data_IF_890791087511
#
_entry.id   IF_890791087511
#
_cell.length_a   1.000
_cell.length_b   1.000
_cell.length_c   1.000
_cell.angle_alpha   90.00
_cell.angle_beta   90.00
_cell.angle_gamma   90.00
#
_symmetry.space_group_name_H-M   'P 1'
#
loop_
_entity.id
_entity.type
_entity.pdbx_description
1 polymer ?
#
# COMPACT_ATOMS: atom_id res chain seq x y z
N UNK A 1 -32.27 56.68 -40.03
CA UNK A 1 -33.71 55.85 -39.66
C UNK A 1 -32.65 54.51 -39.37
N UNK A 2 -32.00 54.21 -37.96
CA UNK A 2 -33.11 54.47 -36.56
C UNK A 2 -33.16 53.01 -36.29
N UNK A 3 -32.89 51.84 -35.73
CA UNK A 3 -33.72 51.25 -34.77
C UNK A 3 -32.38 49.81 -34.60
N UNK A 4 -31.77 49.91 -33.50
CA UNK A 4 -32.04 49.11 -31.91
C UNK A 4 -32.45 47.68 -31.67
N UNK A 5 -31.54 46.68 -31.48
CA UNK A 5 -31.78 46.04 -30.14
C UNK A 5 -33.08 45.36 -29.71
N UNK A 6 -32.74 43.99 -29.09
CA UNK A 6 -33.13 43.63 -28.05
C UNK A 6 -33.84 42.07 -27.98
N UNK A 7 -33.22 41.16 -27.51
CA UNK A 7 -34.09 40.42 -26.27
C UNK A 7 -34.85 39.35 -27.05
N UNK A 8 -34.29 37.72 -26.12
CA UNK A 8 -34.81 36.87 -25.40
C UNK A 8 -36.08 36.18 -25.28
N UNK A 9 -35.68 34.68 -24.69
CA UNK A 9 -36.36 33.83 -24.30
C UNK A 9 -36.68 32.38 -24.88
N UNK A 10 -36.58 31.10 -24.58
CA UNK A 10 -37.35 30.36 -23.84
C UNK A 10 -37.69 29.32 -25.11
N UNK A 11 -36.92 27.85 -24.53
CA UNK A 11 -37.94 26.99 -24.78
C UNK A 11 -37.58 25.78 -25.30
N UNK A 12 -37.20 24.88 -23.90
CA UNK A 12 -37.28 23.12 -24.07
C UNK A 12 -35.51 22.73 -24.37
N UNK A 13 -35.09 22.40 -22.96
CA UNK A 13 -35.30 21.01 -22.40
C UNK A 13 -34.69 19.75 -23.19
N UNK A 14 -34.49 18.21 -22.74
CA UNK A 14 -33.52 18.42 -21.56
C UNK A 14 -32.94 16.91 -21.64
N UNK A 15 -31.39 16.70 -21.89
CA UNK A 15 -30.97 15.44 -22.01
C UNK A 15 -29.48 16.00 -21.10
N UNK A 16 -29.87 16.57 -20.68
CA UNK A 16 -28.50 16.00 -19.49
C UNK A 16 -28.24 14.95 -18.81
N UNK A 17 -27.39 14.26 -18.90
CA UNK A 17 -27.16 12.67 -18.62
C UNK A 17 -26.58 12.63 -17.40
N UNK A 18 -27.27 12.25 -16.23
CA UNK A 18 -26.51 12.17 -15.08
C UNK A 18 -25.54 11.39 -15.46
N UNK A 19 -24.27 12.25 -15.86
CA UNK A 19 -22.83 11.24 -15.14
C UNK A 19 -22.60 11.59 -13.60
N UNK A 20 -22.90 10.60 -12.79
CA UNK A 20 -22.24 10.61 -11.36
C UNK A 20 -20.53 10.87 -11.70
N UNK A 21 -20.59 11.69 -11.08
CA UNK A 21 -18.56 11.67 -10.54
C UNK A 21 -18.28 10.47 -9.79
N UNK A 22 -17.19 9.92 -10.85
CA UNK A 22 -16.56 8.45 -10.72
C UNK A 22 -15.65 9.01 -9.89
N UNK A 23 -15.44 8.25 -8.59
CA UNK A 23 -14.39 8.33 -7.68
C UNK A 23 -13.19 8.09 -8.26
N UNK A 24 -12.43 8.49 -7.97
CA UNK A 24 -10.55 8.30 -8.29
C UNK A 24 -10.18 8.12 -7.00
N UNK A 25 -9.07 7.00 -7.03
CA UNK A 25 -8.03 6.62 -6.09
C UNK A 25 -6.87 6.03 -6.36
N UNK A 26 -5.53 6.78 -5.24
CA UNK A 26 -3.96 7.00 -5.44
C UNK A 26 -3.72 5.69 -5.47
N UNK A 27 -2.16 5.51 -4.83
CA UNK A 27 -1.69 4.28 -4.50
C UNK A 27 -0.40 5.57 -3.55
N UNK A 28 -0.71 4.68 -2.27
CA UNK A 28 -0.15 5.78 -0.79
C UNK A 28 -1.37 4.93 0.00
N UNK A 29 -1.29 5.71 1.57
CA UNK A 29 -1.56 5.20 2.62
C UNK A 29 -3.21 5.23 2.42
N UNK A 30 -3.74 6.24 1.86
CA UNK A 30 -5.16 6.74 2.08
C UNK A 30 -5.67 6.01 0.38
N UNK A 31 -5.53 5.26 -0.14
CA UNK A 31 -5.63 4.89 -0.97
C UNK A 31 -5.94 3.78 -0.59
N UNK A 32 -5.63 2.40 -0.44
CA UNK A 32 -5.43 1.57 0.32
C UNK A 32 -6.61 1.44 1.53
N UNK A 33 -7.13 2.91 2.03
CA UNK A 33 -8.24 3.02 2.68
C UNK A 33 -9.33 3.18 1.97
N UNK A 34 -8.92 3.52 1.19
CA UNK A 34 -10.03 3.88 -0.45
C UNK A 34 -10.91 3.16 -1.09
N UNK A 35 -10.15 1.73 -0.95
CA UNK A 35 -10.35 0.91 -1.86
C UNK A 35 -11.34 -0.25 -0.54
N UNK A 36 -10.81 -0.40 0.59
CA UNK A 36 -11.89 -0.77 1.88
C UNK A 36 -12.81 -0.05 2.02
N UNK A 37 -12.98 1.38 1.72
CA UNK A 37 -14.25 2.14 1.56
C UNK A 37 -15.87 1.95 0.78
N UNK A 38 -14.48 1.68 -0.60
CA UNK A 38 -15.62 1.51 -1.40
C UNK A 38 -16.21 0.24 -1.90
N UNK A 39 -15.15 -0.87 -1.34
CA UNK A 39 -15.54 -2.07 -1.01
C UNK A 39 -16.50 -2.66 0.21
N UNK A 40 -16.30 -1.91 1.33
CA UNK A 40 -17.06 -2.19 2.46
C UNK A 40 -18.46 -2.81 2.58
N UNK A 41 -19.39 -1.50 2.39
CA UNK A 41 -20.74 -1.61 2.10
C UNK A 41 -21.23 -3.19 1.02
N UNK A 42 -20.71 -2.86 0.20
CA UNK A 42 -21.30 -3.56 -1.46
C UNK A 42 -20.76 -4.97 -1.28
N UNK A 43 -19.50 -5.56 -1.10
CA UNK A 43 -18.55 -6.10 -0.60
C UNK A 43 -18.27 -7.20 -0.04
N UNK A 44 -17.48 -6.29 1.48
CA UNK A 44 -17.20 -6.76 2.25
C UNK A 44 -18.01 -6.98 3.68
N UNK A 45 -19.31 -6.21 4.41
CA UNK A 45 -20.33 -6.68 4.54
C UNK A 45 -21.05 -7.75 5.03
N UNK A 46 -21.44 -7.89 2.88
CA UNK A 46 -21.83 -9.22 2.81
C UNK A 46 -21.56 -10.66 3.16
N UNK A 47 -20.49 -10.47 2.69
CA UNK A 47 -19.03 -11.46 3.12
C UNK A 47 -19.10 -11.93 4.01
N UNK A 48 -18.98 -10.62 5.24
CA UNK A 48 -18.53 -10.87 6.80
C UNK A 48 -19.88 -11.61 7.20
N UNK A 49 -21.06 -10.76 7.00
CA UNK A 49 -22.36 -11.60 7.28
C UNK A 49 -22.30 -12.73 7.21
N UNK A 50 -22.18 -13.02 6.21
CA UNK A 50 -22.45 -14.19 5.48
C UNK A 50 -21.53 -15.65 6.56
N UNK A 51 -20.08 -15.26 6.61
CA UNK A 51 -19.20 -16.26 7.22
C UNK A 51 -19.97 -15.94 8.85
N UNK A 52 -19.96 -14.78 8.91
CA UNK A 52 -20.51 -14.11 10.72
C UNK A 52 -21.77 -13.76 11.16
N UNK A 53 -22.91 -15.06 10.86
CA UNK A 53 -24.56 -14.52 11.14
C UNK A 53 -24.95 -13.86 11.67
N UNK A 54 -24.48 -13.88 13.12
CA UNK A 54 -24.68 -13.26 14.24
C UNK A 54 -23.85 -11.89 14.84
N UNK A 55 -22.71 -11.52 13.58
CA UNK A 55 -21.82 -10.27 13.97
C UNK A 55 -23.10 -8.88 14.26
N UNK A 56 -22.80 -8.15 14.95
CA UNK A 56 -23.68 -6.77 15.62
C UNK A 56 -23.17 -5.91 14.75
N UNK A 57 -23.79 -4.76 14.50
CA UNK A 57 -23.19 -3.61 13.98
C UNK A 57 -21.70 -2.67 15.00
N UNK A 58 -21.59 -2.97 16.23
CA UNK A 58 -20.21 -3.04 16.90
C UNK A 58 -19.41 -3.95 16.35
N UNK A 59 -19.54 -5.21 15.90
CA UNK A 59 -18.57 -5.73 15.88
C UNK A 59 -18.06 -5.65 14.53
N UNK A 60 -19.01 -5.28 13.60
CA UNK A 60 -18.83 -4.96 12.17
C UNK A 60 -18.17 -3.74 12.28
N UNK A 61 -18.22 -2.76 12.92
CA UNK A 61 -17.22 -1.38 12.79
C UNK A 61 -16.09 -1.92 13.81
N UNK A 62 -15.41 -2.43 14.39
CA UNK A 62 -14.52 -3.06 14.68
C UNK A 62 -13.82 -4.14 13.53
N UNK A 63 -14.46 -5.12 13.31
CA UNK A 63 -13.89 -5.10 11.82
C UNK A 63 -13.43 -4.70 11.16
N UNK A 64 -13.69 -3.38 10.73
CA UNK A 64 -14.07 -2.31 9.51
C UNK A 64 -12.49 -1.37 9.92
N UNK A 65 -11.93 -1.38 10.88
CA UNK A 65 -10.60 -1.10 11.36
C UNK A 65 -9.51 -1.84 11.45
N UNK A 66 -9.99 -3.24 11.42
CA UNK A 66 -9.15 -4.34 11.02
C UNK A 66 -8.80 -4.06 9.83
N UNK A 67 -9.97 -3.73 9.26
CA UNK A 67 -9.77 -4.07 7.65
C UNK A 67 -8.90 -3.18 7.10
N UNK A 68 -8.87 -1.62 7.84
CA UNK A 68 -7.57 -0.66 7.32
C UNK A 68 -6.32 -1.43 8.00
N UNK A 69 -6.69 -1.77 8.87
CA UNK A 69 -5.08 -2.16 9.48
C UNK A 69 -4.03 -3.23 8.25
N UNK A 70 -5.21 -4.05 8.20
CA UNK A 70 -4.85 -5.26 6.94
C UNK A 70 -4.51 -4.58 5.27
N UNK A 71 -5.13 -3.39 5.77
CA UNK A 71 -4.74 -2.54 3.87
C UNK A 71 -3.43 -1.96 3.99
N UNK A 72 -3.03 -1.97 4.88
CA UNK A 72 -1.78 -1.10 5.01
C UNK A 72 -0.63 -2.00 5.53
N UNK A 73 -0.64 -3.23 6.40
CA UNK A 73 0.16 -4.04 7.08
C UNK A 73 1.46 -3.93 6.14
N UNK A 74 1.46 -4.85 4.99
CA UNK A 74 2.38 -4.88 4.32
C UNK A 74 3.59 -3.66 4.06
N UNK A 75 3.95 -2.59 4.27
CA UNK A 75 3.99 -1.17 4.19
C UNK A 75 4.44 -1.17 5.42
N UNK A 76 3.89 -1.68 6.62
CA UNK A 76 4.83 -0.87 8.08
C UNK A 76 6.20 -0.96 7.93
N UNK A 77 6.80 -1.65 7.10
CA UNK A 77 7.91 -2.00 7.70
C UNK A 77 8.99 -0.85 6.82
N UNK A 78 8.53 0.17 6.11
CA UNK A 78 8.67 1.34 5.12
C UNK A 78 8.60 2.55 6.28
N UNK A 79 8.05 2.40 7.70
CA UNK A 79 7.87 3.49 8.47
C UNK A 79 8.84 3.52 9.75
N UNK A 80 8.86 3.90 10.37
CA UNK A 80 10.07 4.42 11.31
C UNK A 80 9.88 3.17 12.47
N UNK A 81 10.71 2.26 13.14
CA UNK A 81 10.90 1.40 13.72
C UNK A 81 10.05 -0.06 12.94
N UNK A 82 10.06 0.84 12.04
CA UNK A 82 9.43 -0.91 10.89
C UNK A 82 10.52 -2.00 10.43
N UNK A 83 10.43 -2.83 10.09
CA UNK A 83 11.24 -3.63 9.16
C UNK A 83 11.32 -3.57 7.69
N UNK A 84 12.17 -3.33 7.15
CA UNK A 84 12.17 -3.03 5.53
C UNK A 84 11.80 -4.67 4.89
N UNK A 85 12.69 -5.39 5.15
CA UNK A 85 12.51 -7.35 5.19
C UNK A 85 11.17 -7.94 5.52
N UNK A 86 10.46 -7.58 6.33
CA UNK A 86 9.06 -7.75 6.62
C UNK A 86 8.61 -7.21 5.06
N UNK A 87 8.62 -5.98 5.00
CA UNK A 87 7.09 -5.72 3.50
C UNK A 87 8.19 -6.27 2.28
N UNK A 88 9.52 -6.00 1.93
CA UNK A 88 10.21 -6.88 1.24
C UNK A 88 9.78 -8.30 0.82
N UNK A 89 9.55 -9.18 1.91
CA UNK A 89 8.96 -10.60 2.26
C UNK A 89 7.54 -10.38 1.45
N UNK A 90 6.70 -9.68 2.52
CA UNK A 90 5.17 -9.48 1.65
C UNK A 90 4.92 -9.06 0.52
N UNK A 91 5.94 -8.21 0.13
CA UNK A 91 5.59 -7.94 -1.56
C UNK A 91 6.03 -8.61 -2.78
N UNK A 92 7.63 -9.32 -2.26
CA UNK A 92 8.03 -9.79 -3.57
C UNK A 92 8.64 -11.38 -3.31
N UNK A 93 8.11 -11.90 -2.04
CA UNK A 93 8.31 -13.07 -1.89
C UNK A 93 7.14 -13.72 -1.58
N UNK A 94 6.32 -14.94 -1.73
CA UNK A 94 5.46 -15.23 -1.55
C UNK A 94 4.06 -14.70 -1.53
N UNK A 95 3.57 -13.65 -1.65
CA UNK A 95 2.86 -12.53 -1.59
C UNK A 95 1.64 -12.79 -1.34
N UNK A 96 1.06 -13.61 -2.44
CA UNK A 96 -0.01 -14.62 -2.87
C UNK A 96 -0.52 -15.35 -1.67
N UNK A 97 0.23 -16.43 -1.18
CA UNK A 97 0.66 -17.07 -0.18
C UNK A 97 0.35 -17.00 1.34
N UNK A 98 0.69 -15.91 1.18
CA UNK A 98 1.04 -14.85 2.72
C UNK A 98 -0.73 -14.37 2.84
N UNK A 99 -1.40 -14.36 1.67
CA UNK A 99 -2.73 -13.48 1.93
C UNK A 99 -4.19 -15.10 1.77
N UNK A 100 -3.56 -15.74 1.32
CA UNK A 100 -4.44 -17.33 2.12
C UNK A 100 -3.60 -17.55 3.34
N UNK A 101 -2.37 -17.40 3.23
CA UNK A 101 -2.40 -17.78 5.09
C UNK A 101 -3.00 -16.85 6.28
N UNK A 102 -2.96 -15.40 5.84
CA UNK A 102 -3.91 -14.40 6.73
C UNK A 102 -5.04 -15.28 6.92
N UNK A 103 -6.15 -15.57 5.22
CA UNK A 103 -7.29 -15.87 6.01
C UNK A 103 -7.91 -17.40 6.11
N UNK A 104 -6.54 -17.87 6.29
CA UNK A 104 -6.74 -19.16 6.97
C UNK A 104 -6.62 -19.31 7.81
N UNK A 105 -5.35 -18.49 8.68
CA UNK A 105 -5.34 -18.17 9.76
C UNK A 105 -6.33 -17.62 11.18
N UNK A 106 -7.15 -17.09 10.06
CA UNK A 106 -8.55 -16.58 10.87
C UNK A 106 -9.59 -17.05 11.65
N UNK A 107 -9.73 -16.69 13.05
CA UNK A 107 -10.33 -17.32 13.86
C UNK A 107 -11.18 -16.49 14.11
N UNK A 108 -11.51 -15.22 14.03
CA UNK A 108 -12.27 -14.04 14.54
C UNK A 108 -12.62 -13.47 13.27
N UNK A 109 -14.26 -12.52 13.40
CA UNK A 109 -14.43 -11.50 12.27
C UNK A 109 -12.85 -10.49 12.08
N UNK A 110 -12.49 -10.53 12.80
CA UNK A 110 -11.55 -9.56 13.09
C UNK A 110 -10.47 -9.73 12.18
N UNK A 111 -9.80 -10.87 12.86
CA UNK A 111 -8.86 -11.68 12.00
C UNK A 111 -8.79 -11.65 10.26
N UNK A 112 -10.06 -11.99 10.39
CA UNK A 112 -10.33 -12.53 9.03
C UNK A 112 -10.85 -11.25 8.12
N UNK A 113 -11.52 -9.90 8.85
CA UNK A 113 -11.20 -9.11 8.01
C UNK A 113 -9.91 -8.56 8.00
N UNK A 114 -9.16 -8.52 8.91
CA UNK A 114 -7.88 -8.19 8.56
C UNK A 114 -7.26 -8.68 7.71
N UNK A 115 -7.49 -9.84 7.04
CA UNK A 115 -6.99 -10.66 6.29
C UNK A 115 -7.73 -10.45 4.76
N UNK A 116 -9.36 -10.01 4.64
CA UNK A 116 -9.44 -9.81 3.69
C UNK A 116 -8.96 -7.40 3.52
N UNK A 117 -8.40 -7.44 4.24
CA UNK A 117 -8.16 -5.94 4.07
C UNK A 117 -6.58 -6.40 2.99
N UNK A 118 -5.46 -7.22 3.82
CA UNK A 118 -4.25 -7.44 3.45
C UNK A 118 -4.76 -8.09 1.67
N UNK A 119 -5.43 -8.49 1.36
CA UNK A 119 -6.24 -9.12 -0.16
C UNK A 119 -6.37 -7.68 -0.73
N UNK A 120 -6.98 -6.69 -0.14
CA UNK A 120 -6.91 -5.54 -0.55
C UNK A 120 -5.83 -4.83 -0.88
N UNK A 121 -4.90 -4.63 -0.29
CA UNK A 121 -3.25 -4.26 -0.48
C UNK A 121 -2.73 -5.33 -1.58
N UNK A 122 -2.95 -6.58 -1.94
CA UNK A 122 -2.56 -7.28 -2.95
C UNK A 122 -3.24 -7.13 -3.90
N UNK A 123 -4.37 -6.87 -3.89
CA UNK A 123 -4.92 -6.28 -5.73
C UNK A 123 -4.66 -4.73 -5.82
N UNK A 124 -4.76 -4.10 -4.76
CA UNK A 124 -4.24 -2.69 -5.00
C UNK A 124 -2.62 -2.54 -5.32
N UNK A 125 -1.58 -2.97 -4.93
CA UNK A 125 -0.15 -2.56 -5.85
C UNK A 125 -0.43 -3.30 -6.79
N UNK A 126 -0.45 -4.71 -6.96
CA UNK A 126 -0.47 -5.50 -8.13
C UNK A 126 -1.42 -4.75 -9.77
N UNK A 127 -2.24 -4.00 -9.74
CA UNK A 127 -2.61 -3.20 -10.22
C UNK A 127 -2.38 -2.06 -10.26
N UNK A 128 -2.40 -0.74 -9.33
CA UNK A 128 -2.15 0.50 -8.31
C UNK A 128 -0.62 1.22 -9.50
N UNK A 129 0.64 0.25 -9.29
CA UNK A 129 1.75 0.38 -9.54
C UNK A 129 2.14 0.34 -11.00
N UNK A 130 1.89 -1.01 -11.21
CA UNK A 130 1.89 -1.20 -13.16
C UNK A 130 1.28 0.00 -13.94
N UNK A 131 -0.53 -0.27 -13.39
CA UNK A 131 -1.19 0.70 -14.12
C UNK A 131 -0.96 2.27 -14.06
N UNK A 132 -1.21 3.03 -12.51
CA UNK A 132 -0.91 4.00 -12.10
C UNK A 132 0.41 4.77 -11.65
N UNK A 133 1.38 3.91 -10.79
CA UNK A 133 2.30 5.11 -10.69
C UNK A 133 3.33 4.71 -11.50
N UNK A 134 4.21 3.95 -11.56
CA UNK A 134 4.84 3.25 -12.54
C UNK A 134 5.01 3.94 -13.53
N UNK A 135 3.74 4.20 -14.55
CA UNK A 135 3.96 5.12 -15.99
C UNK A 135 3.48 6.50 -15.61
N UNK A 136 3.26 6.94 -14.49
CA UNK A 136 2.72 8.81 -13.81
C UNK A 136 4.28 9.10 -13.43
N UNK A 137 5.22 8.20 -12.98
CA UNK A 137 6.53 8.81 -12.57
C UNK A 137 7.35 9.43 -13.64
N UNK A 138 7.21 8.89 -15.01
CA UNK A 138 8.04 9.38 -15.98
C UNK A 138 7.49 10.23 -16.97
N UNK A 139 6.14 10.81 -16.29
CA UNK A 139 5.20 11.78 -16.46
C UNK A 139 5.29 13.13 -16.11
N UNK A 140 5.58 13.03 -14.52
CA UNK A 140 5.86 14.09 -13.64
C UNK A 140 7.22 14.22 -13.56
N UNK A 141 8.08 13.47 -14.12
CA UNK A 141 9.43 13.64 -13.59
C UNK A 141 10.24 13.32 -14.75
N UNK A 142 10.14 14.23 -15.97
CA UNK A 142 11.35 13.79 -17.18
C UNK A 142 12.64 13.35 -16.92
N UNK A 143 13.22 13.52 -16.02
CA UNK A 143 14.66 13.24 -15.40
C UNK A 143 14.71 11.10 -15.63
N UNK A 144 13.30 11.08 -15.06
CA UNK A 144 13.02 9.36 -14.80
C UNK A 144 13.11 8.68 -16.26
N UNK A 145 12.52 9.79 -17.02
CA UNK A 145 11.76 9.14 -18.22
C UNK A 145 13.25 8.76 -18.84
N UNK A 146 14.08 10.15 -18.90
CA UNK A 146 15.18 10.28 -19.67
C UNK A 146 16.06 8.92 -19.44
N UNK A 147 15.81 8.61 -18.01
CA UNK A 147 17.29 7.44 -17.37
C UNK A 147 16.41 6.04 -17.46
N UNK A 148 15.19 5.91 -17.17
CA UNK A 148 14.29 4.53 -17.44
C UNK A 148 13.48 4.20 -18.00
N UNK A 149 13.13 4.91 -18.66
CA UNK A 149 11.88 4.86 -19.70
C UNK A 149 10.93 5.52 -19.75
N UNK A 150 9.57 5.07 -19.96
CA UNK A 150 8.08 5.06 -20.24
C UNK A 150 7.32 4.01 -19.04
N UNK A 151 8.39 3.61 -17.87
CA UNK A 151 7.57 2.98 -16.86
C UNK A 151 8.65 2.84 -15.95
N UNK A 152 9.09 3.34 -14.58
CA UNK A 152 9.70 3.34 -13.24
C UNK A 152 9.15 2.61 -12.36
N UNK A 153 10.01 1.68 -11.96
CA UNK A 153 9.57 1.12 -10.83
C UNK A 153 10.14 1.25 -9.32
N UNK A 154 9.52 0.79 -8.13
CA UNK A 154 10.04 1.33 -7.11
C UNK A 154 11.40 0.92 -7.11
N UNK A 155 11.64 -0.32 -7.36
CA UNK A 155 12.92 -0.06 -7.21
C UNK A 155 14.42 0.82 -7.96
N UNK A 156 13.94 0.93 -9.50
CA UNK A 156 14.75 1.93 -9.66
C UNK A 156 15.09 3.33 -9.50
N UNK A 157 13.96 3.49 -8.69
CA UNK A 157 13.49 4.83 -7.88
C UNK A 157 13.00 5.00 -6.73
N UNK A 158 12.95 4.41 -5.86
CA UNK A 158 11.77 4.87 -4.48
C UNK A 158 11.95 6.06 -4.15
N UNK A 159 12.53 6.95 -4.42
CA UNK A 159 12.40 8.27 -4.23
C UNK A 159 11.10 8.92 -4.93
N UNK A 160 11.03 8.89 -6.38
CA UNK A 160 10.37 9.21 -7.05
C UNK A 160 8.93 8.90 -7.39
N UNK A 161 8.96 7.39 -6.94
CA UNK A 161 7.72 6.86 -6.49
C UNK A 161 6.86 6.93 -5.38
N UNK A 162 7.76 6.98 -4.04
CA UNK A 162 7.06 7.55 -3.25
C UNK A 162 6.40 8.92 -3.28
N UNK A 163 7.13 10.20 -3.94
CA UNK A 163 6.64 11.26 -4.25
C UNK A 163 5.13 11.37 -5.14
N UNK A 164 5.39 10.29 -6.30
CA UNK A 164 4.53 10.27 -7.09
C UNK A 164 3.07 9.48 -6.37
N UNK A 165 3.13 8.24 -5.32
CA UNK A 165 2.58 8.20 -4.16
C UNK A 165 1.38 9.05 -3.58
N UNK A 166 2.64 9.77 -2.87
CA UNK A 166 2.37 11.30 -1.97
C UNK A 166 1.25 11.92 -3.05
N UNK A 167 1.40 12.79 -3.98
CA UNK A 167 0.91 13.42 -5.08
C UNK A 167 -0.30 12.44 -5.32
N UNK A 168 -0.73 11.64 -5.84
CA UNK A 168 -1.70 10.91 -5.93
C UNK A 168 -2.51 10.56 -4.48
N UNK A 169 -2.42 10.93 -3.25
CA UNK A 169 -3.14 11.09 -2.03
C UNK A 169 -3.50 12.12 -2.00
N UNK A 170 -2.47 13.36 -2.36
CA UNK A 170 -3.42 14.72 -2.31
C UNK A 170 -4.59 14.88 -3.47
N UNK A 171 -4.17 14.14 -4.51
CA UNK A 171 -5.50 14.24 -5.56
C UNK A 171 -6.72 13.47 -4.68
N UNK A 172 -6.46 12.96 -3.59
CA UNK A 172 -7.88 12.25 -3.04
C UNK A 172 -7.97 13.07 -2.06
N UNK A 173 -7.23 13.54 -1.75
CA UNK A 173 -7.90 14.81 -0.68
C UNK A 173 -8.54 16.01 -1.42
N UNK A 174 -8.00 16.50 -2.18
CA UNK A 174 -8.61 17.56 -2.82
C UNK A 174 -9.83 17.33 -3.57
N UNK A 175 -10.28 16.22 -3.87
CA UNK A 175 -11.36 15.79 -4.59
C UNK A 175 -12.52 15.52 -3.55
N UNK A 176 -12.16 15.24 -2.26
CA UNK A 176 -12.96 15.74 -1.06
C UNK A 176 -13.98 14.00 -0.92
N UNK A 177 -13.17 13.19 -1.45
CA UNK A 177 -13.31 11.58 -1.27
C UNK A 177 -13.17 10.83 0.09
N UNK A 178 -12.72 11.77 1.06
CA UNK A 178 -13.41 11.42 2.41
C UNK A 178 -13.48 12.66 3.60
N UNK A 179 -14.48 12.53 4.21
CA UNK A 179 -14.95 12.91 5.50
C UNK A 179 -13.88 13.02 6.34
N UNK A 180 -14.03 14.24 7.53
CA UNK A 180 -13.21 13.80 8.08
C UNK A 180 -13.12 12.64 9.58
N UNK A 181 -14.19 12.13 9.16
CA UNK A 181 -14.65 10.59 10.57
C UNK A 181 -14.07 9.64 9.65
N UNK A 182 -13.59 9.52 8.46
CA UNK A 182 -12.78 8.55 7.47
C UNK A 182 -11.40 8.45 7.99
N UNK A 183 -10.86 9.69 7.96
CA UNK A 183 -9.23 9.85 8.34
C UNK A 183 -9.58 9.46 10.04
N UNK A 184 -10.02 9.95 10.81
CA UNK A 184 -10.23 9.37 12.24
C UNK A 184 -10.21 7.88 12.40
N UNK A 185 -11.39 7.50 11.60
CA UNK A 185 -11.60 5.92 12.22
C UNK A 185 -10.28 5.17 11.20
N UNK A 186 -9.77 5.77 9.87
CA UNK A 186 -8.51 5.11 9.61
C UNK A 186 -7.55 5.22 10.19
N UNK A 187 -7.01 6.08 11.23
CA UNK A 187 -5.86 6.43 12.04
C UNK A 187 -6.29 5.73 13.25
N UNK A 188 -7.60 5.05 13.27
CA UNK A 188 -8.06 4.50 14.12
C UNK A 188 -7.77 2.74 14.10
N UNK A 189 -6.87 2.66 12.89
CA UNK A 189 -6.81 0.96 12.15
C UNK A 189 -6.35 -0.03 13.31
N UNK A 190 -6.84 -1.18 13.32
CA UNK A 190 -6.56 -2.69 14.32
C UNK A 190 -5.45 -3.36 13.61
N UNK A 191 -4.13 -3.86 14.21
CA UNK A 191 -3.32 -4.87 13.93
C UNK A 191 -4.14 -6.44 14.64
N UNK A 192 -4.18 -7.47 13.50
CA UNK A 192 -4.70 -8.68 14.42
C UNK A 192 -3.16 -9.00 14.33
N UNK A 193 -2.66 -9.16 15.81
CA UNK A 193 -1.07 -9.21 15.81
C UNK A 193 -1.17 -10.56 16.01
N UNK A 194 -1.73 -11.59 16.31
CA UNK A 194 -1.81 -12.87 16.53
C UNK A 194 -2.29 -13.94 15.29
N UNK A 195 -3.16 -13.37 14.64
CA UNK A 195 -3.01 -13.52 13.17
C UNK A 195 -2.65 -13.90 12.04
N UNK A 196 -1.59 -12.04 12.43
CA UNK A 196 -0.26 -12.08 11.37
C UNK A 196 0.88 -12.65 11.66
N UNK A 197 1.44 -13.02 12.82
CA UNK A 197 2.31 -13.58 13.72
C UNK A 197 1.86 -15.13 13.11
N UNK A 198 0.83 -16.01 13.52
CA UNK A 198 0.79 -17.40 13.16
C UNK A 198 0.48 -17.47 11.25
N UNK A 199 0.09 -16.42 10.67
CA UNK A 199 -0.26 -16.48 8.93
C UNK A 199 1.92 -16.33 8.52
N UNK A 200 2.26 -15.55 8.88
CA UNK A 200 4.30 -15.15 8.85
C UNK A 200 5.00 -16.34 9.05
N UNK A 201 4.60 -16.64 9.52
CA UNK A 201 5.40 -18.34 10.13
C UNK A 201 4.95 -19.35 9.99
N UNK A 202 3.55 -19.45 8.75
CA UNK A 202 2.91 -20.74 7.75
C UNK A 202 3.88 -19.84 6.36
N UNK A 203 3.95 -18.83 6.51
CA UNK A 203 4.00 -18.36 5.09
C UNK A 203 5.76 -18.48 4.98
N UNK A 204 7.02 -18.13 5.77
CA UNK A 204 7.80 -17.87 5.74
C UNK A 204 8.92 -19.14 6.26
N UNK A 205 7.88 -19.83 7.82
CA UNK A 205 8.64 -20.29 8.76
C UNK A 205 9.92 -20.00 9.36
N UNK A 206 9.29 -19.04 10.19
CA UNK A 206 10.22 -18.58 11.42
C UNK A 206 9.22 -17.17 11.87
N UNK A 207 9.48 -16.87 13.26
CA UNK A 207 9.17 -15.92 14.34
C UNK A 207 8.81 -14.49 13.75
N UNK A 208 7.70 -13.70 13.43
CA UNK A 208 7.71 -12.51 13.32
C UNK A 208 8.43 -11.74 14.48
N UNK A 209 8.64 -12.31 15.62
CA UNK A 209 8.93 -11.40 16.53
C UNK A 209 10.38 -11.26 16.41
N UNK A 210 11.01 -12.02 15.22
CA UNK A 210 12.64 -12.11 15.26
C UNK A 210 12.52 -10.74 14.50
N UNK A 211 11.45 -10.34 13.75
CA UNK A 211 12.03 -9.20 13.34
C UNK A 211 11.44 -7.72 13.57
N UNK A 212 11.03 -7.85 14.77
CA UNK A 212 10.64 -6.44 15.89
C UNK A 212 10.66 -7.08 17.15
N UNK A 213 11.86 -5.74 17.23
CA UNK A 213 12.26 -5.67 19.16
C UNK A 213 10.64 -5.64 19.81
N UNK A 214 9.60 -4.88 19.57
CA UNK A 214 8.71 -4.48 19.63
C UNK A 214 7.34 -4.50 19.10
N UNK A 215 6.80 -5.47 18.38
CA UNK A 215 5.37 -5.36 17.14
C UNK A 215 4.75 -4.38 17.47
N UNK A 216 4.17 -4.25 18.92
CA UNK A 216 3.39 -3.25 19.60
C UNK A 216 3.90 -2.12 19.15
N UNK A 217 4.82 -1.60 19.52
CA UNK A 217 5.42 -0.02 19.45
C UNK A 217 5.91 0.04 17.91
N UNK A 218 5.83 -0.69 17.11
CA UNK A 218 5.87 -0.70 15.61
C UNK A 218 5.17 -0.05 14.95
N UNK A 219 3.57 -0.83 15.45
CA UNK A 219 2.46 -0.91 15.05
C UNK A 219 1.97 0.58 15.81
N UNK A 220 2.34 0.98 17.19
CA UNK A 220 1.59 2.29 17.60
C UNK A 220 2.97 3.40 16.98
N UNK A 221 3.64 3.15 16.68
CA UNK A 221 4.64 4.20 15.70
C UNK A 221 4.46 4.29 14.39
N UNK A 222 3.63 3.50 13.74
CA UNK A 222 3.23 3.43 12.28
C UNK A 222 2.14 3.97 12.35
N UNK A 223 0.87 3.65 13.26
CA UNK A 223 -0.49 4.61 13.90
C UNK A 223 0.15 5.87 13.90
N UNK A 224 1.29 6.58 14.58
CA UNK A 224 1.59 7.86 14.56
C UNK A 224 1.74 8.71 13.46
N UNK A 225 3.08 7.94 12.23
CA UNK A 225 3.08 8.49 11.49
C UNK A 225 1.88 8.53 10.20
N UNK A 226 0.87 7.87 10.35
CA UNK A 226 0.13 8.06 9.81
C UNK A 226 -1.25 9.26 10.15
N UNK A 227 -1.36 9.40 11.70
CA UNK A 227 -1.65 10.50 11.80
C UNK A 227 -0.81 11.75 11.42
N UNK A 228 0.07 11.85 11.37
CA UNK A 228 0.62 13.30 11.09
C UNK A 228 0.98 13.21 9.55
N UNK A 229 0.76 12.27 8.66
CA UNK A 229 0.84 12.26 7.04
C UNK A 229 -0.90 13.13 6.70
N UNK A 230 -2.14 12.91 7.33
CA UNK A 230 -2.94 13.00 6.52
C UNK A 230 -3.28 14.81 6.97
N UNK A 231 -2.95 15.26 7.88
CA UNK A 231 -2.60 16.89 8.26
C UNK A 231 -1.88 17.39 6.91
N UNK A 232 -0.77 16.58 6.75
CA UNK A 232 0.28 17.43 5.58
C UNK A 232 -0.49 16.70 4.45
N UNK A 233 -1.24 15.88 4.47
CA UNK A 233 -1.92 15.63 2.73
C UNK A 233 -3.34 17.31 2.80
N UNK A 234 -3.88 16.97 3.53
CA UNK A 234 -5.01 17.69 3.77
C UNK A 234 -4.38 19.58 3.47
N UNK A 235 -3.63 20.05 4.18
CA UNK A 235 -2.46 21.12 3.42
C UNK A 235 -2.37 21.52 2.10
N UNK A 236 -1.81 20.18 1.59
CA UNK A 236 -0.88 20.21 0.62
C UNK A 236 -2.09 19.99 -0.99
N UNK A 237 -3.06 19.87 -0.44
CA UNK A 237 -4.38 19.38 -1.45
C UNK A 237 -4.86 20.38 -1.68
N UNK A 238 -4.91 21.36 -0.64
CA UNK A 238 -5.74 22.94 -0.11
C UNK A 238 -4.83 23.82 -1.02
N UNK A 239 -3.63 23.76 -0.41
CA UNK A 239 -2.73 24.84 -1.42
C UNK A 239 -2.94 24.68 -2.96
N UNK A 240 -2.56 22.84 -3.29
CA UNK A 240 -2.77 22.59 -5.09
C UNK A 240 -3.88 22.88 -6.10
N UNK A 241 -5.06 22.71 -5.24
CA UNK A 241 -6.45 22.27 -6.03
C UNK A 241 -7.71 22.91 -5.13
N UNK A 242 -7.15 24.49 -4.32
CA UNK A 242 -8.12 25.53 -3.96
C UNK A 242 -9.31 25.52 -4.88
N UNK A 243 -9.25 25.77 -6.46
CA UNK A 243 -10.39 26.22 -7.11
C UNK A 243 -11.26 25.12 -7.28
N UNK A 244 -10.46 23.79 -7.61
CA UNK A 244 -11.25 22.58 -7.90
C UNK A 244 -12.42 22.17 -6.01
N UNK A 245 -11.49 22.27 -4.84
CA UNK A 245 -12.29 22.26 -3.83
C UNK A 245 -13.33 23.17 -3.47
N UNK A 246 -13.34 24.00 -3.85
CA UNK A 246 -14.21 25.32 -3.81
C UNK A 246 -15.62 25.45 -4.85
N UNK A 247 -14.93 24.60 -6.20
CA UNK A 247 -16.23 24.35 -7.10
C UNK A 247 -17.04 23.10 -6.75
N UNK A 248 -16.17 22.51 -6.01
CA UNK A 248 -17.18 20.98 -5.59
C UNK A 248 -17.74 21.54 -4.16
N UNK A 249 -17.12 21.98 -3.66
CA UNK A 249 -18.10 22.69 -2.00
C UNK A 249 -17.65 23.87 -1.84
N UNK A 250 -19.13 24.90 -2.41
CA UNK A 250 -18.36 26.41 -2.43
C UNK A 250 -18.46 26.87 -1.00
N UNK A 251 -18.86 26.32 0.06
CA UNK A 251 -18.29 26.87 1.60
C UNK A 251 -17.85 26.28 2.09
N UNK A 252 -16.51 25.35 1.36
CA UNK A 252 -15.21 24.85 2.05
C UNK A 252 -14.55 26.21 2.04
N UNK A 253 -14.20 26.17 3.54
CA UNK A 253 -12.86 27.26 4.01
C UNK A 253 -11.93 26.47 4.23
N UNK A 254 -10.63 26.98 4.08
CA UNK A 254 -9.81 26.12 4.68
C UNK A 254 -9.77 25.96 5.85
N UNK A 255 -9.79 26.71 7.34
CA UNK A 255 -10.10 26.01 8.46
C UNK A 255 -10.58 24.67 8.57
N UNK A 256 -12.01 24.93 7.81
CA UNK A 256 -12.72 23.60 8.18
C UNK A 256 -11.92 22.42 7.07
N UNK A 257 -11.48 22.78 5.97
CA UNK A 257 -10.79 22.00 4.97
C UNK A 257 -9.82 21.10 5.93
N UNK A 258 -8.82 21.83 6.29
CA UNK A 258 -7.96 21.29 7.31
C UNK A 258 -8.22 20.26 8.53
N UNK A 259 -7.35 18.89 8.13
CA UNK A 259 -7.60 17.95 9.03
C UNK A 259 -6.89 18.11 9.99
N UNK A 260 -7.08 18.07 11.19
CA UNK A 260 -5.88 18.50 12.83
C UNK A 260 -6.45 17.90 13.80
N UNK A 261 -4.93 17.29 14.05
CA UNK A 261 -4.89 16.04 15.14
C UNK A 261 -4.55 16.37 16.35
N UNK A 262 -4.97 17.00 17.48
CA UNK A 262 -4.07 17.28 18.33
C UNK A 262 -3.14 16.36 19.14
N UNK A 263 -2.27 16.66 19.88
CA UNK A 263 -1.53 15.89 20.39
C UNK A 263 -2.34 15.14 21.68
N UNK A 264 -3.05 15.99 22.39
CA UNK A 264 -3.61 15.78 23.20
C UNK A 264 -4.58 14.97 23.57
N UNK A 265 -5.66 15.41 22.33
CA UNK A 265 -6.50 14.00 21.11
C UNK A 265 -6.24 12.85 20.68
N UNK A 266 -5.27 12.96 20.31
CA UNK A 266 -4.85 11.73 20.38
C UNK A 266 -4.05 10.68 20.93
N UNK A 267 -3.34 11.29 22.23
CA UNK A 267 -3.10 10.99 23.55
C UNK A 267 -4.23 10.28 24.30
N UNK A 268 -5.33 10.71 24.11
CA UNK A 268 -6.71 9.89 25.06
C UNK A 268 -7.42 8.98 24.02
N UNK A 269 -7.11 9.09 23.11
CA UNK A 269 -7.93 8.21 22.22
C UNK A 269 -7.34 6.87 21.74
N UNK A 270 -5.67 7.00 21.21
CA UNK A 270 -5.37 6.22 20.91
C UNK A 270 -3.55 5.73 21.79
N UNK A 271 -3.78 6.45 22.69
CA UNK A 271 -2.70 6.19 23.73
C UNK A 271 -1.14 6.73 23.29
N UNK A 272 -0.38 6.40 24.08
CA UNK A 272 1.48 6.83 24.37
C UNK A 272 2.01 6.08 23.69
N UNK A 273 1.93 5.02 23.35
CA UNK A 273 2.70 3.74 23.14
C UNK A 273 3.03 4.08 21.54
N UNK A 274 4.12 4.80 21.21
CA UNK A 274 5.19 5.19 20.31
C UNK A 274 6.17 5.94 20.32
N UNK A 275 7.30 5.28 19.42
CA UNK A 275 8.69 6.22 19.43
C UNK A 275 8.30 7.72 18.42
N UNK A 276 8.77 9.00 18.99
CA UNK A 276 8.73 10.08 18.59
C UNK A 276 10.40 10.03 17.89
N UNK A 277 10.06 10.16 16.55
CA UNK A 277 11.38 10.10 15.29
C UNK A 277 12.29 10.76 15.61
N UNK A 278 13.27 9.87 15.38
CA UNK A 278 15.04 9.95 15.78
C UNK A 278 15.38 10.93 14.55
N UNK A 279 16.48 11.72 15.23
CA UNK A 279 17.07 12.85 14.39
C UNK A 279 17.42 12.22 12.69
N UNK A 280 17.80 11.29 12.35
CA UNK A 280 18.00 10.67 11.04
C UNK A 280 16.37 10.81 10.14
N UNK A 281 15.43 10.00 10.87
CA UNK A 281 14.38 9.89 10.60
C UNK A 281 12.92 11.12 10.60
N UNK A 282 14.04 12.45 11.61
CA UNK A 282 13.42 13.71 11.07
C UNK A 282 13.52 14.71 10.14
N UNK A 283 14.73 13.56 9.62
CA UNK A 283 15.45 14.07 8.03
C UNK A 283 14.73 14.02 7.06
N UNK A 284 14.32 12.53 7.25
CA UNK A 284 13.42 11.74 6.10
C UNK A 284 12.01 12.59 6.31
N UNK A 285 11.44 12.85 7.55
CA UNK A 285 10.31 13.36 7.69
C UNK A 285 10.70 14.90 6.99
N UNK A 286 11.40 15.56 7.27
CA UNK A 286 12.10 16.91 6.47
C UNK A 286 12.15 17.02 5.04
N UNK A 287 12.94 15.43 4.22
CA UNK A 287 13.04 15.45 3.08
C UNK A 287 11.59 15.51 2.24
N UNK A 288 10.69 14.49 3.22
CA UNK A 288 9.12 14.90 2.76
C UNK A 288 8.03 15.61 3.09
N UNK A 289 8.50 16.77 4.33
CA UNK A 289 7.54 17.97 4.57
C UNK A 289 7.93 19.23 4.21
N UNK A 290 9.00 19.25 2.66
CA UNK A 290 9.28 19.93 1.32
C UNK A 290 8.10 20.40 0.85
N UNK A 291 6.60 21.19 1.17
CA UNK A 291 5.88 22.28 0.10
C UNK A 291 6.11 23.44 1.01
N UNK A 292 6.01 24.51 -0.48
CA UNK A 292 7.58 24.29 -1.02
C UNK A 292 8.16 25.34 -0.06
N UNK A 293 9.98 25.73 -0.59
CA UNK A 293 10.76 26.25 -0.50
C UNK A 293 10.56 26.93 -1.62
N UNK A 294 9.72 28.14 -1.56
CA UNK A 294 10.31 29.62 -2.57
C UNK A 294 12.06 29.45 -2.40
N UNK A 295 12.64 29.55 -3.78
CA UNK A 295 14.13 29.73 -3.96
C UNK A 295 14.63 28.73 -4.65
N UNK A 296 15.80 28.95 -4.96
CA UNK A 296 16.85 28.05 -5.96
C UNK A 296 16.94 26.84 -5.21
N UNK A 297 16.45 26.31 -4.36
CA UNK A 297 16.41 24.49 -4.19
C UNK A 297 15.08 23.79 -4.68
N UNK A 298 14.62 24.18 -6.24
CA UNK A 298 13.38 23.60 -6.54
C UNK A 298 13.26 21.71 -6.77
N UNK A 299 14.46 21.33 -7.07
CA UNK A 299 14.44 19.87 -7.82
C UNK A 299 14.42 18.33 -6.09
N UNK A 300 13.92 19.01 -5.34
CA UNK A 300 13.56 17.89 -4.17
C UNK A 300 11.85 17.95 -3.79
N UNK A 301 11.06 18.92 -4.75
CA UNK A 301 10.11 19.51 -4.17
C UNK A 301 9.04 18.46 -4.90
N UNK A 302 7.61 18.27 -4.33
CA UNK A 302 6.89 17.47 -4.78
C UNK A 302 6.24 17.97 -6.44
N UNK A 303 5.64 17.73 -7.22
CA UNK A 303 4.89 17.99 -8.13
C UNK A 303 3.52 17.50 -8.64
N UNK A 304 2.75 17.81 -8.64
CA UNK A 304 1.18 17.56 -8.41
C UNK A 304 1.31 16.60 -9.90
N UNK A 305 1.03 15.32 -9.81
CA UNK A 305 0.14 14.88 -11.44
C UNK A 305 -0.11 15.34 -12.08
N UNK A 306 0.69 15.32 -12.73
CA UNK A 306 -0.25 15.69 -14.75
C UNK A 306 -1.80 14.84 -15.37
N UNK A 307 -2.35 15.53 -15.99
CA UNK A 307 -3.63 15.45 -16.13
C UNK A 307 -3.53 13.86 -16.80
N UNK A 308 -2.69 13.38 -17.70
CA UNK A 308 -2.36 12.04 -18.00
C UNK A 308 -1.96 11.06 -16.95
N UNK A 309 -1.12 11.55 -15.92
CA UNK A 309 -1.21 10.92 -14.38
C UNK A 309 -2.30 10.80 -13.42
N UNK A 310 -2.61 11.66 -13.73
CA UNK A 310 -4.31 11.49 -12.61
C UNK A 310 -5.30 10.90 -13.48
N UNK A 311 -5.25 10.38 -15.59
CA UNK A 311 -6.31 9.59 -15.84
C UNK A 311 -5.43 8.07 -15.46
N UNK A 312 -4.16 8.16 -15.57
CA UNK A 312 -4.37 6.59 -14.94
C UNK A 312 -4.16 6.06 -14.11
N UNK A 313 -4.40 6.87 -13.11
CA UNK A 313 -4.31 6.81 -11.33
C UNK A 313 -5.94 6.60 -11.38
N UNK A 314 -6.88 7.29 -11.77
CA UNK A 314 -8.46 6.64 -12.50
C UNK A 314 -8.36 5.04 -12.34
N UNK A 315 -7.64 5.18 -13.73
CA UNK A 315 -7.75 3.89 -14.33
C UNK A 315 -7.74 2.68 -13.25
N UNK A 316 -6.00 2.57 -12.34
CA UNK A 316 -5.96 1.80 -11.92
C UNK A 316 -5.97 1.89 -10.87
N UNK A 317 -7.03 2.92 -10.15
CA UNK A 317 -8.27 2.49 -9.12
C UNK A 317 -9.51 1.74 -9.28
N UNK A 318 -9.71 2.04 -10.77
CA UNK A 318 -11.03 1.45 -11.26
C UNK A 318 -10.81 0.11 -11.03
N UNK A 319 -9.96 -0.33 -11.95
CA UNK A 319 -9.63 -1.65 -12.41
C UNK A 319 -9.38 -2.53 -11.28
N UNK A 320 -8.40 -1.62 -9.71
CA UNK A 320 -8.43 -2.68 -8.39
C UNK A 320 -9.79 -2.77 -7.88
N UNK A 321 -10.47 -1.66 -7.54
CA UNK A 321 -12.25 -1.99 -6.91
C UNK A 321 -12.57 -2.89 -7.86
N UNK A 322 -13.21 -3.00 -9.06
CA UNK A 322 -13.96 -4.13 -9.85
C UNK A 322 -12.67 -5.24 -9.31
N UNK A 323 -11.33 -5.30 -9.68
CA UNK A 323 -11.07 -7.05 -9.29
C UNK A 323 -10.70 -7.26 -7.55
N UNK A 324 -10.67 -6.43 -7.36
CA UNK A 324 -11.01 -6.73 -5.63
C UNK A 324 -12.55 -7.24 -5.18
N UNK A 325 -13.34 -6.43 -5.62
CA UNK A 325 -14.58 -6.48 -5.70
C UNK A 325 -15.13 -7.85 -5.91
N UNK A 326 -14.73 -8.17 -7.42
CA UNK A 326 -14.85 -9.83 -7.97
C UNK A 326 -14.17 -10.70 -7.01
N UNK A 327 -13.56 -10.43 -7.08
CA UNK A 327 -12.31 -11.32 -5.97
C UNK A 327 -12.94 -11.75 -4.59
N UNK A 328 -13.60 -10.48 -4.26
CA UNK A 328 -14.18 -10.63 -2.49
C UNK A 328 -15.33 -11.62 -2.60
N UNK A 329 -16.40 -11.44 -3.90
CA UNK A 329 -17.44 -12.19 -4.65
C UNK A 329 -17.43 -13.56 -4.65
N UNK A 330 -15.86 -14.58 -5.01
CA UNK A 330 -15.66 -15.31 -5.49
C UNK A 330 -14.47 -15.96 -4.83
N UNK A 331 -14.55 -15.57 -3.66
CA UNK A 331 -13.60 -15.74 -2.60
C UNK A 331 -12.64 -16.93 -2.82
N UNK A 332 -13.30 -17.86 -2.67
CA UNK A 332 -12.64 -19.66 -2.63
C UNK A 332 -12.40 -19.86 -3.74
N UNK A 333 -12.56 -19.55 -5.02
CA UNK A 333 -12.22 -19.82 -5.98
C UNK A 333 -10.46 -18.86 -6.16
N UNK A 334 -10.99 -17.36 -5.75
CA UNK A 334 -9.72 -16.45 -5.74
C UNK A 334 -8.23 -16.98 -5.03
N UNK A 335 -8.37 -17.51 -4.00
CA UNK A 335 -7.75 -17.69 -2.92
C UNK A 335 -7.06 -18.90 -3.60
N UNK A 336 -7.84 -20.26 -4.19
CA UNK A 336 -7.36 -20.78 -5.01
C UNK A 336 -6.42 -20.77 -5.90
N UNK A 337 -6.73 -19.45 -6.64
CA UNK A 337 -6.02 -18.85 -8.27
C UNK A 337 -5.02 -17.73 -7.79
N UNK A 338 -4.37 -17.69 -6.31
CA UNK A 338 -4.05 -16.55 -6.04
C UNK A 338 -2.15 -16.71 -6.39
N UNK A 339 -1.76 -16.02 -7.35
CA UNK A 339 -0.25 -15.97 -7.83
C UNK A 339 1.07 -14.82 -6.77
N UNK A 340 1.82 -15.48 -6.35
CA UNK A 340 2.94 -14.97 -6.02
C UNK A 340 3.47 -13.92 -6.96
N UNK A 341 3.28 -12.90 -6.90
CA UNK A 341 3.23 -11.75 -7.69
C UNK A 341 4.75 -10.79 -7.07
N UNK A 342 5.23 -9.69 -7.99
CA UNK A 342 6.06 -8.99 -7.57
C UNK A 342 5.48 -7.60 -7.47
N UNK A 343 4.38 -7.64 -6.12
CA UNK A 343 3.69 -6.16 -5.98
C UNK A 343 4.16 -4.55 -6.84
N UNK A 344 5.24 -4.97 -6.84
CA UNK A 344 5.79 -3.12 -7.55
C UNK A 344 5.27 -3.48 -9.01
N UNK A 345 5.15 -4.78 -10.15
CA UNK A 345 5.62 -4.79 -11.05
C UNK A 345 3.98 -5.83 -11.61
N UNK A 346 3.72 -6.26 -10.46
CA UNK A 346 2.46 -7.32 -11.08
C UNK A 346 2.41 -8.50 -11.63
N UNK A 347 3.69 -8.30 -12.23
CA UNK A 347 4.14 -9.43 -12.63
C UNK A 347 4.70 -11.23 -11.75
N UNK A 348 4.46 -12.09 -11.91
CA UNK A 348 5.18 -13.46 -11.45
C UNK A 348 6.33 -13.07 -10.81
N UNK A 349 6.69 -13.45 -9.66
CA UNK A 349 7.78 -13.59 -9.01
C UNK A 349 8.63 -14.76 -9.55
N UNK A 350 9.96 -14.19 -10.27
CA UNK A 350 10.87 -15.15 -10.90
C UNK A 350 12.14 -14.80 -10.57
N UNK A 351 13.36 -15.20 -10.18
CA UNK A 351 14.44 -15.21 -9.80
C UNK A 351 15.18 -14.55 -11.23
N UNK A 352 15.75 -13.40 -11.08
CA UNK A 352 16.29 -11.80 -11.99
C UNK A 352 15.29 -11.35 -12.50
N UNK A 353 13.87 -11.46 -11.92
CA UNK A 353 12.66 -10.39 -12.89
C UNK A 353 12.57 -9.33 -12.15
N UNK A 354 12.96 -9.10 -10.80
CA UNK A 354 13.22 -8.08 -9.86
C UNK A 354 14.50 -7.99 -9.01
N UNK A 355 15.41 -7.40 -9.03
CA UNK A 355 16.36 -7.28 -7.90
C UNK A 355 16.01 -7.44 -6.53
N UNK A 356 14.99 -6.97 -6.18
CA UNK A 356 14.71 -6.72 -4.73
C UNK A 356 14.18 -8.33 -4.56
N UNK A 357 13.36 -8.56 -5.22
CA UNK A 357 12.82 -10.17 -4.37
C UNK A 357 13.86 -11.26 -4.70
N UNK A 358 15.13 -10.85 -5.81
CA UNK A 358 15.88 -12.16 -5.37
C UNK A 358 17.13 -12.00 -4.46
N UNK A 359 17.43 -10.29 -3.79
CA UNK A 359 18.07 -10.12 -2.50
C UNK A 359 16.85 -10.59 -1.26
N UNK A 360 15.45 -10.46 -1.53
CA UNK A 360 14.61 -10.91 -0.41
C UNK A 360 14.88 -12.26 -0.14
N UNK A 361 14.84 -13.24 -1.41
CA UNK A 361 14.62 -14.87 -1.16
C UNK A 361 16.18 -15.44 -0.82
N UNK A 362 17.54 -14.16 -0.97
CA UNK A 362 18.57 -14.84 -0.50
C UNK A 362 18.85 -14.76 1.20
N UNK A 363 18.13 -13.40 1.72
CA UNK A 363 17.75 -12.73 2.60
C UNK A 363 17.35 -14.17 4.03
N UNK A 364 16.00 -14.68 2.86
CA UNK A 364 14.96 -15.52 3.95
C UNK A 364 15.39 -16.86 3.80
N UNK A 365 16.50 -17.16 2.75
CA UNK A 365 17.21 -18.35 3.05
C UNK A 365 18.78 -18.48 3.88
N UNK A 366 19.14 -17.25 4.16
CA UNK A 366 20.13 -17.25 5.42
C UNK A 366 19.52 -17.43 6.34
N UNK A 367 18.22 -16.46 6.70
CA UNK A 367 17.67 -16.85 8.00
C UNK A 367 17.04 -17.94 8.53
N UNK A 368 16.48 -18.79 7.74
CA UNK A 368 16.12 -20.10 7.67
C UNK A 368 17.25 -21.22 8.03
N UNK A 369 18.56 -20.51 7.21
CA UNK A 369 20.05 -21.67 7.65
C UNK A 369 20.33 -21.06 9.17
N UNK A 370 19.98 -20.18 9.83
CA UNK A 370 20.30 -19.35 11.11
C UNK A 370 19.84 -20.60 12.48
N UNK A 371 18.69 -21.14 12.14
CA UNK A 371 18.06 -22.20 12.97
C UNK A 371 18.13 -23.73 12.30
N UNK A 372 19.49 -23.80 11.41
CA UNK A 372 19.04 -24.96 10.42
C UNK A 372 18.40 -25.33 9.85
N UNK A 373 17.64 -24.51 9.01
CA UNK A 373 16.30 -24.95 8.89
C UNK A 373 15.02 -26.20 9.40
N UNK A 374 15.17 -25.63 10.62
CA UNK A 374 14.44 -26.81 12.12
C UNK A 374 12.90 -26.39 11.91
N UNK A 375 12.58 -25.47 11.42
CA UNK A 375 11.05 -24.62 10.77
C UNK A 375 10.72 -25.00 9.66
N UNK A 376 11.35 -25.48 8.39
CA UNK A 376 11.37 -25.65 7.11
C UNK A 376 9.95 -26.74 7.04
N UNK A 377 8.98 -26.40 6.01
CA UNK A 377 7.67 -26.80 5.97
C UNK A 377 8.32 -28.03 4.36
N UNK A 378 7.79 -28.69 3.56
CA UNK A 378 7.79 -29.62 2.19
C UNK A 378 7.44 -28.18 1.50
N UNK A 379 6.54 -27.58 1.47
CA UNK A 379 6.29 -26.56 0.76
C UNK A 379 7.14 -25.73 0.83
N UNK A 380 8.01 -25.24 1.65
CA UNK A 380 8.45 -23.99 2.16
C UNK A 380 9.82 -24.36 1.37
N UNK A 381 10.42 -25.61 1.24
CA UNK A 381 11.81 -26.00 0.94
C UNK A 381 11.40 -26.41 -0.75
N UNK A 382 10.13 -26.80 -1.57
CA UNK A 382 10.13 -26.83 -2.60
C UNK A 382 9.97 -25.63 -3.31
N UNK A 383 9.62 -24.16 -2.62
CA UNK A 383 9.21 -22.74 -3.25
C UNK A 383 10.69 -22.54 -3.17
N UNK A 384 11.84 -22.62 -2.27
CA UNK A 384 13.07 -22.15 -2.49
C UNK A 384 13.94 -23.14 -3.64
N UNK A 385 13.95 -24.16 -3.53
CA UNK A 385 14.20 -24.74 -4.54
C UNK A 385 13.90 -24.20 -5.67
N UNK A 386 12.52 -24.32 -6.03
CA UNK A 386 12.30 -23.94 -7.33
C UNK A 386 12.35 -22.64 -7.93
N UNK A 387 12.18 -21.77 -7.09
CA UNK A 387 12.96 -20.37 -7.15
C UNK A 387 14.25 -20.22 -7.86
N UNK A 388 15.11 -21.01 -7.50
CA UNK A 388 16.72 -20.65 -8.07
C UNK A 388 16.67 -22.16 -8.95
N UNK A 389 15.61 -22.75 -9.23
CA UNK A 389 15.73 -23.96 -10.35
C UNK A 389 16.84 -23.94 -11.39
N UNK A 390 16.54 -22.57 -11.90
CA UNK A 390 17.16 -21.94 -13.31
C UNK A 390 18.61 -20.50 -13.09
N UNK A 391 18.95 -20.77 -11.68
CA UNK A 391 19.56 -19.65 -11.58
C UNK A 391 21.24 -20.14 -11.92
N UNK A 392 22.07 -19.12 -12.29
CA UNK A 392 22.86 -19.33 -13.75
C UNK A 392 23.96 -18.29 -12.55
N UNK A 393 25.21 -18.40 -12.34
CA UNK A 393 26.42 -17.97 -12.24
C UNK A 393 26.32 -16.50 -12.96
N UNK A 394 26.59 -15.01 -12.14
CA UNK A 394 26.80 -14.42 -12.42
C UNK A 394 27.87 -13.65 -13.20
N UNK A 395 27.59 -13.14 -14.66
CA UNK A 395 28.02 -13.42 -16.06
C UNK A 395 29.11 -12.12 -16.05
N UNK A 396 29.57 -11.04 -15.10
CA UNK A 396 30.29 -10.92 -14.69
C UNK A 396 31.75 -10.85 -13.56
N UNK A 397 32.95 -10.17 -13.67
CA UNK A 397 33.92 -10.00 -12.58
C UNK A 397 33.40 -9.81 -11.04
N UNK A 398 32.45 -8.99 -10.97
CA UNK A 398 31.96 -8.32 -10.38
C UNK A 398 32.12 -8.85 -8.93
N UNK A 399 32.88 -8.78 -7.76
CA UNK A 399 33.34 -9.65 -6.43
C UNK A 399 32.38 -9.76 -5.53
N UNK A 400 31.32 -8.87 -5.61
CA UNK A 400 30.00 -8.77 -4.57
C UNK A 400 28.63 -9.74 -5.19
N UNK A 401 28.89 -9.44 -6.21
CA UNK A 401 27.58 -10.41 -7.32
C UNK A 401 28.64 -12.00 -7.04
N UNK A 402 29.84 -12.22 -7.21
CA UNK A 402 29.98 -13.71 -7.25
C UNK A 402 30.16 -14.22 -5.81
N UNK A 403 30.52 -13.41 -4.67
CA UNK A 403 30.31 -13.46 -3.25
C UNK A 403 28.85 -13.82 -3.10
N UNK A 404 28.20 -13.49 -3.15
CA UNK A 404 26.32 -13.46 -2.95
C UNK A 404 25.87 -14.90 -3.49
N UNK A 405 26.31 -14.93 -4.96
CA UNK A 405 26.50 -16.05 -5.75
C UNK A 405 26.94 -17.57 -5.01
N UNK A 406 27.91 -17.20 -4.55
CA UNK A 406 28.61 -18.66 -3.66
C UNK A 406 28.34 -19.06 -2.79
N UNK A 407 27.21 -17.84 -1.62
CA UNK A 407 27.20 -17.84 -0.21
C UNK A 407 25.73 -18.85 -0.27
N UNK A 408 24.67 -17.81 -1.59
CA UNK A 408 23.40 -18.82 -2.11
C UNK A 408 23.41 -20.17 -2.38
N UNK A 409 24.87 -20.53 -2.88
CA UNK A 409 24.91 -22.05 -3.79
C UNK A 409 25.11 -22.87 -2.76
N UNK A 410 26.17 -22.60 -1.64
CA UNK A 410 26.44 -23.14 -0.69
C UNK A 410 25.21 -23.45 0.26
N UNK A 411 24.11 -22.46 0.79
CA UNK A 411 23.42 -22.72 1.43
C UNK A 411 21.66 -23.62 0.44
N UNK A 412 22.03 -23.61 -0.40
CA UNK A 412 21.03 -24.57 -1.14
C UNK A 412 21.70 -25.63 -0.74
N UNK A 413 22.67 -25.80 -1.13
CA UNK A 413 23.62 -27.60 -1.00
C UNK A 413 23.12 -27.85 0.52
N UNK A 414 22.93 -27.02 1.84
CA UNK A 414 22.40 -27.79 2.77
C UNK A 414 20.75 -27.79 2.53
N UNK A 415 20.37 -26.56 2.06
CA UNK A 415 18.83 -26.53 2.24
C UNK A 415 18.64 -28.26 1.34
N UNK A 416 19.22 -28.31 0.68
CA UNK A 416 19.00 -29.45 -0.45
C UNK A 416 19.13 -30.82 0.36
N UNK A 417 20.04 -31.15 1.02
CA UNK A 417 20.59 -31.89 2.03
C UNK A 417 19.73 -32.08 3.09
N UNK A 418 19.04 -31.13 3.70
CA UNK A 418 18.50 -30.72 4.79
C UNK A 418 16.89 -32.14 4.88
N UNK A 419 16.64 -32.66 5.75
CA UNK A 419 15.93 -33.95 5.92
C UNK A 419 14.63 -33.28 6.68
N UNK A 420 13.59 -33.41 6.14
CA UNK A 420 12.42 -32.44 6.96
C UNK A 420 11.57 -33.99 7.62
N UNK A 421 11.89 -33.62 9.12
CA UNK A 421 11.19 -34.72 9.97
C UNK A 421 10.12 -35.10 10.18
#
# INVERSE_FOLDING_TARGET
MLGKRFFSCFGVLLFTMLVKPSVSNAYGVLTHQAIIDVAWEPSLVPLLRKKYPKATPEELRKAHAHAYGGAIIQDMGYYPFGNTFFTDLTHYVRSGDFIVALLEEAQTINEYAFGLGALAHYYADNYGHPIGTNRSVPLVYPEMKAQFGPSVTYEENPLAHIKMEFGFDVLQVARGNYAPEAYHDFIGFEVSQESLGRAFRKTYGFELSSLFISLKLTIGTFRRSVSTLIPSLTKAAWNLKESEIRAAKPSATRRQYLYRVKRTDYHQEWGREYQDPNLFQKTLSWLLRVLPKIGPNRTLAFKPPTPEAEKLFMESFNVTSEHYSAGIKHLSSTLGSLSNTDLDTGSRTQLGSYGKADKTYAEWLERLDKNNFASLSPELKHNLLQFYLKATSPKGSDKESQEEWNKTQALLTKLKAHQIN
#
